data_IF_727609751047
#
_entry.id   IF_727609751047
#
_cell.length_a   1.000
_cell.length_b   1.000
_cell.length_c   1.000
_cell.angle_alpha   90.00
_cell.angle_beta   90.00
_cell.angle_gamma   90.00
#
_symmetry.space_group_name_H-M   'P 1'
#
loop_
_entity.id
_entity.type
_entity.pdbx_description
1 polymer ?
#
# COMPACT_ATOMS: atom_id res chain seq x y z
N UNK A 1 -32.17 17.19 -1.30
CA UNK A 1 -31.51 15.30 -0.58
C UNK A 1 -30.36 16.00 -0.75
N UNK A 2 -29.49 15.56 0.70
CA UNK A 2 -28.55 16.06 1.02
C UNK A 2 -27.58 14.49 0.57
N UNK A 3 -27.09 13.72 -0.88
CA UNK A 3 -26.32 12.86 -1.01
C UNK A 3 -25.05 13.16 0.11
N UNK A 4 -25.38 12.51 1.53
CA UNK A 4 -23.89 12.09 1.97
C UNK A 4 -23.19 11.48 1.63
N UNK A 5 -22.51 11.88 0.84
CA UNK A 5 -21.03 11.30 0.37
C UNK A 5 -20.23 10.48 1.21
N UNK A 6 -20.24 9.09 1.51
CA UNK A 6 -20.03 8.64 2.66
C UNK A 6 -18.34 8.87 2.60
N UNK A 7 -18.04 9.69 3.50
CA UNK A 7 -16.48 9.59 3.60
C UNK A 7 -15.56 8.23 3.64
N UNK A 8 -14.78 8.20 2.52
CA UNK A 8 -14.20 7.43 2.64
C UNK A 8 -13.05 7.24 3.50
N UNK A 9 -13.25 6.43 4.26
CA UNK A 9 -12.37 5.85 5.40
C UNK A 9 -10.37 5.47 4.61
N UNK A 10 -10.01 5.60 5.19
CA UNK A 10 -8.32 5.01 4.39
C UNK A 10 -8.03 3.54 4.69
N UNK A 11 -8.82 2.51 5.98
CA UNK A 11 -8.93 1.30 6.16
C UNK A 11 -9.66 1.32 4.89
N UNK A 12 -10.63 1.57 4.55
CA UNK A 12 -11.43 0.78 3.56
C UNK A 12 -11.22 1.18 2.26
N UNK A 13 -10.37 2.03 2.48
CA UNK A 13 -9.62 2.57 0.91
C UNK A 13 -8.45 2.24 0.50
N UNK A 14 -7.81 1.53 1.78
CA UNK A 14 -6.60 0.48 1.40
C UNK A 14 -7.02 -1.37 1.16
N UNK A 15 -7.91 -1.78 1.74
CA UNK A 15 -8.64 -2.96 1.28
C UNK A 15 -9.14 -3.16 0.13
N UNK A 16 -9.74 -1.56 -0.33
CA UNK A 16 -10.41 -1.40 -1.58
C UNK A 16 -9.32 -2.29 -3.06
N UNK A 17 -8.09 -1.17 -2.36
CA UNK A 17 -6.63 -1.45 -3.37
C UNK A 17 -6.34 -2.14 -3.58
N UNK A 18 -6.33 -3.08 -2.12
CA UNK A 18 -5.31 -4.31 -2.07
C UNK A 18 -6.29 -5.90 -2.63
N UNK A 19 -7.70 -5.35 -2.89
CA UNK A 19 -8.52 -6.26 -3.74
C UNK A 19 -8.39 -6.42 -5.27
N UNK A 20 -8.26 -4.76 -5.79
CA UNK A 20 -8.44 -4.91 -6.82
C UNK A 20 -6.94 -4.81 -7.25
N UNK A 21 -5.97 -5.12 -6.87
CA UNK A 21 -4.65 -5.39 -7.19
C UNK A 21 -4.51 -6.90 -7.17
N UNK A 22 -4.84 -7.08 -6.36
CA UNK A 22 -4.34 -8.63 -6.20
C UNK A 22 -5.76 -9.82 -6.75
N UNK A 23 -6.91 -8.73 -7.04
CA UNK A 23 -7.24 -9.85 -8.23
C UNK A 23 -7.09 -9.46 -9.81
N UNK A 24 -6.14 -7.97 -10.10
CA UNK A 24 -5.35 -8.07 -10.95
C UNK A 24 -4.58 -9.03 -11.63
N UNK A 25 -3.93 -9.51 -10.34
CA UNK A 25 -2.32 -10.58 -10.62
C UNK A 25 -2.91 -11.66 -10.63
N UNK A 26 -4.21 -12.43 -9.96
CA UNK A 26 -4.79 -13.32 -10.15
C UNK A 26 -5.49 -14.14 -11.25
N UNK A 27 -5.88 -12.61 -12.35
CA UNK A 27 -6.48 -12.63 -13.58
C UNK A 27 -5.82 -12.68 -14.52
N UNK A 28 -4.33 -12.21 -14.69
CA UNK A 28 -3.35 -11.96 -15.00
C UNK A 28 -2.42 -13.60 -15.36
N UNK A 29 -2.41 -14.15 -14.05
CA UNK A 29 -1.85 -15.06 -13.94
C UNK A 29 -2.94 -16.42 -14.07
N UNK A 30 -3.94 -16.24 -14.05
CA UNK A 30 -4.96 -17.26 -14.24
C UNK A 30 -5.52 -17.60 -16.00
N UNK A 31 -5.06 -16.68 -16.89
CA UNK A 31 -4.57 -16.91 -18.15
C UNK A 31 -3.53 -16.93 -18.41
N UNK A 32 -2.14 -17.17 -17.63
CA UNK A 32 -0.89 -17.45 -18.31
C UNK A 32 0.19 -16.50 -18.58
N UNK A 33 -0.30 -15.20 -17.95
CA UNK A 33 0.38 -13.97 -18.05
C UNK A 33 1.96 -14.12 -17.42
N UNK A 34 3.00 -13.87 -18.41
CA UNK A 34 4.21 -13.64 -17.90
C UNK A 34 4.45 -12.36 -17.43
N UNK A 35 5.26 -11.62 -16.62
CA UNK A 35 5.48 -10.10 -15.76
C UNK A 35 4.02 -9.77 -15.05
N UNK A 36 4.28 -8.15 -14.87
CA UNK A 36 3.35 -7.33 -13.83
C UNK A 36 1.95 -7.24 -14.78
N UNK A 37 0.78 -7.18 -14.04
CA UNK A 37 -0.68 -7.12 -14.75
C UNK A 37 -0.37 -5.67 -15.21
N UNK A 38 -1.21 -5.63 -16.60
CA UNK A 38 -1.56 -4.35 -17.29
C UNK A 38 -2.26 -3.16 -16.26
N UNK A 39 -2.01 -2.06 -16.18
CA UNK A 39 -2.47 -0.97 -15.27
C UNK A 39 -3.93 -1.05 -15.43
N UNK A 40 -3.91 -0.98 -13.78
CA UNK A 40 -5.51 -0.50 -13.50
C UNK A 40 -5.74 0.57 -13.53
N UNK A 41 -6.56 1.09 -14.73
CA UNK A 41 -7.15 2.48 -14.72
C UNK A 41 -8.06 2.50 -13.28
N UNK A 42 -9.32 1.74 -13.48
CA UNK A 42 -10.34 1.56 -12.27
C UNK A 42 -9.84 2.10 -10.61
N UNK A 43 -8.24 1.09 -10.51
CA UNK A 43 -7.79 1.58 -9.14
C UNK A 43 -7.14 2.71 -8.93
N UNK A 44 -6.61 3.42 -10.01
CA UNK A 44 -5.92 4.60 -10.28
C UNK A 44 -7.27 5.87 -9.91
N UNK A 45 -8.77 6.05 -10.89
CA UNK A 45 -9.47 6.22 -10.23
C UNK A 45 -10.30 6.59 -8.76
N UNK A 46 -10.09 5.18 -8.67
CA UNK A 46 -10.73 5.22 -6.91
C UNK A 46 -9.95 5.84 -6.00
N UNK A 47 -8.65 5.03 -6.12
CA UNK A 47 -7.79 6.17 -4.94
C UNK A 47 -7.34 7.62 -5.58
N UNK A 48 -7.45 7.98 -6.33
CA UNK A 48 -7.52 9.92 -6.79
C UNK A 48 -8.92 10.25 -6.33
N UNK A 49 -9.87 9.53 -6.12
CA UNK A 49 -11.39 10.39 -6.15
C UNK A 49 -11.07 10.02 -4.32
N UNK A 50 -10.65 9.29 -4.05
CA UNK A 50 -10.42 9.16 -2.39
C UNK A 50 -9.62 10.01 -2.01
N UNK A 51 -8.65 10.70 -2.64
CA UNK A 51 -7.37 11.64 -2.25
C UNK A 51 -8.00 13.48 -2.59
N UNK A 52 -9.01 13.18 -3.13
CA UNK A 52 -9.29 14.63 -3.62
C UNK A 52 -10.20 14.86 -2.81
N UNK A 53 -11.22 14.55 -2.22
CA UNK A 53 -12.37 14.23 -1.03
C UNK A 53 -11.51 14.51 0.15
N UNK A 54 -10.45 13.73 0.31
CA UNK A 54 -9.79 14.58 1.54
C UNK A 54 -9.04 15.69 1.54
N UNK A 55 -8.82 15.81 0.15
CA UNK A 55 -8.02 17.83 -0.25
C UNK A 55 -9.06 18.27 0.23
N UNK A 56 -10.31 18.00 -0.23
CA UNK A 56 -11.36 18.93 -0.53
C UNK A 56 -11.61 19.32 0.93
N UNK A 57 -11.87 18.33 2.35
CA UNK A 57 -11.89 18.46 3.26
C UNK A 57 -10.98 18.94 4.02
N UNK A 58 -10.10 19.07 3.82
CA UNK A 58 -8.66 19.52 4.20
C UNK A 58 -7.86 18.56 5.52
N UNK A 59 -8.04 17.61 4.64
CA UNK A 59 -7.42 16.13 5.66
C UNK A 59 -6.56 15.35 4.58
N UNK A 60 -5.87 15.76 3.57
CA UNK A 60 -5.34 14.90 2.62
C UNK A 60 -4.23 14.17 3.31
N UNK A 61 -3.15 15.38 4.33
CA UNK A 61 -1.99 14.63 4.52
C UNK A 61 -2.04 13.56 5.96
N UNK A 62 -3.07 13.92 6.71
CA UNK A 62 -2.87 13.00 7.88
C UNK A 62 -3.80 11.43 7.25
N UNK A 63 -4.72 11.39 6.52
CA UNK A 63 -5.74 10.55 5.62
C UNK A 63 -4.80 9.43 4.72
N UNK A 64 -4.02 10.76 4.00
CA UNK A 64 -2.97 9.64 3.48
C UNK A 64 -1.91 8.69 3.87
N UNK A 65 -1.33 9.68 5.07
CA UNK A 65 -0.49 8.53 6.21
C UNK A 65 -1.37 7.70 6.75
N UNK A 66 -2.84 7.66 7.01
CA UNK A 66 -3.03 6.34 7.82
C UNK A 66 -3.33 5.36 6.46
N UNK A 67 -3.98 5.81 5.50
CA UNK A 67 -3.63 5.19 4.19
C UNK A 67 -2.37 4.10 3.88
N UNK A 68 -1.20 4.91 3.78
CA UNK A 68 0.03 4.23 3.61
C UNK A 68 0.52 3.27 4.90
N UNK A 69 0.04 3.73 6.03
CA UNK A 69 0.19 3.19 7.12
C UNK A 69 -0.72 1.77 7.19
N UNK A 70 -1.69 1.66 6.27
CA UNK A 70 -2.25 0.51 6.22
C UNK A 70 -1.94 -0.27 5.24
N UNK A 71 -1.43 0.22 4.05
CA UNK A 71 -1.43 -0.74 2.84
C UNK A 71 0.56 -1.14 3.39
N UNK A 72 0.82 -0.71 4.11
CA UNK A 72 2.90 -0.66 4.38
C UNK A 72 2.60 -2.26 5.73
N UNK A 73 1.38 -2.53 6.38
CA UNK A 73 1.46 -3.05 7.30
C UNK A 73 0.88 -4.48 7.12
N UNK A 74 -0.19 -4.50 5.68
CA UNK A 74 -0.65 -5.35 5.45
C UNK A 74 0.48 -6.01 4.52
N UNK A 75 1.39 -4.89 3.45
CA UNK A 75 2.25 -5.85 2.82
C UNK A 75 3.44 -6.53 3.72
N UNK A 76 4.39 -5.99 4.90
CA UNK A 76 4.96 -6.87 5.85
C UNK A 76 4.12 -7.48 6.29
N UNK A 77 2.85 -7.77 6.55
CA UNK A 77 2.30 -8.91 7.49
C UNK A 77 2.12 -10.21 5.81
N UNK A 78 2.10 -10.26 4.58
CA UNK A 78 1.95 -10.93 4.08
C UNK A 78 2.96 -11.06 2.98
N UNK A 79 4.38 -10.32 3.46
CA UNK A 79 5.49 -10.82 3.12
C UNK A 79 5.89 -11.87 4.02
N UNK A 80 5.80 -11.32 5.39
CA UNK A 80 6.12 -12.38 6.55
C UNK A 80 5.68 -13.45 6.53
N UNK A 81 4.20 -13.58 6.36
CA UNK A 81 3.58 -14.77 6.10
C UNK A 81 4.21 -15.76 5.00
N UNK A 82 4.48 -15.10 3.57
CA UNK A 82 4.71 -15.98 2.47
C UNK A 82 6.37 -16.75 3.06
N UNK A 83 7.15 -15.93 3.61
CA UNK A 83 8.60 -16.23 4.39
C UNK A 83 8.38 -17.29 5.26
N UNK A 84 7.05 -17.68 6.28
CA UNK A 84 6.87 -18.79 7.13
C UNK A 84 6.90 -17.90 8.41
N UNK A 85 6.91 -16.53 8.65
CA UNK A 85 7.18 -16.36 9.86
C UNK A 85 8.37 -16.00 10.52
N UNK A 86 9.53 -16.28 9.88
CA UNK A 86 10.43 -15.86 10.18
C UNK A 86 11.13 -14.65 9.89
N UNK A 87 11.83 -13.88 10.74
CA UNK A 87 12.25 -12.45 11.02
C UNK A 87 13.55 -12.36 10.46
N UNK A 88 14.42 -13.15 10.28
CA UNK A 88 15.58 -13.43 9.31
C UNK A 88 15.56 -13.45 8.18
N UNK A 89 14.82 -14.32 7.78
CA UNK A 89 13.97 -14.01 6.49
C UNK A 89 13.46 -12.88 5.90
N UNK A 90 12.38 -11.99 6.68
CA UNK A 90 12.14 -11.09 6.48
C UNK A 90 12.92 -9.73 6.37
N UNK A 91 14.10 -9.76 7.14
CA UNK A 91 15.27 -8.62 7.54
C UNK A 91 16.28 -8.63 6.11
N UNK A 92 16.58 -10.70 5.93
CA UNK A 92 17.62 -10.27 4.81
C UNK A 92 16.69 -9.51 3.17
N UNK A 93 15.05 -10.26 3.77
CA UNK A 93 14.22 -9.64 2.54
C UNK A 93 14.14 -8.16 2.16
N UNK A 94 13.88 -7.64 3.21
CA UNK A 94 13.96 -6.31 3.40
C UNK A 94 14.91 -5.39 2.86
N UNK A 95 16.23 -5.80 2.99
CA UNK A 95 17.02 -5.19 2.76
C UNK A 95 17.67 -5.76 1.21
N UNK A 96 17.12 -6.80 0.34
CA UNK A 96 17.51 -7.09 -0.78
C UNK A 96 16.76 -6.13 -1.75
N UNK A 97 15.45 -6.04 -1.10
CA UNK A 97 14.50 -5.41 -1.69
C UNK A 97 14.32 -4.11 -2.03
N UNK A 98 15.08 -3.34 -0.91
CA UNK A 98 15.49 -2.27 -0.55
C UNK A 98 16.71 -1.68 -1.71
N UNK A 99 17.71 -2.73 -1.73
CA UNK A 99 18.64 -2.88 -3.02
C UNK A 99 18.26 -2.47 -4.37
N UNK A 100 17.17 -3.57 -4.50
CA UNK A 100 16.32 -3.53 -6.04
C UNK A 100 15.69 -2.45 -6.33
N UNK A 101 14.98 -1.68 -5.15
CA UNK A 101 13.94 -0.60 -5.46
C UNK A 101 14.80 0.58 -5.93
N UNK A 102 15.84 0.65 -5.26
CA UNK A 102 17.08 1.69 -5.40
C UNK A 102 17.80 1.99 -6.87
N UNK A 103 18.19 0.87 -6.95
CA UNK A 103 18.67 0.29 -8.34
C UNK A 103 17.78 0.51 -9.37
N UNK A 104 16.59 0.11 -9.49
CA UNK A 104 15.49 0.19 -10.72
C UNK A 104 15.06 1.62 -10.47
N UNK A 105 14.87 2.29 -9.59
CA UNK A 105 14.53 4.07 -9.46
C UNK A 105 15.27 4.79 -10.62
N UNK A 106 14.93 5.31 -11.66
CA UNK A 106 15.08 5.71 -12.67
C UNK A 106 14.64 7.48 -12.54
N UNK A 107 13.98 7.91 -11.88
CA UNK A 107 13.26 9.22 -12.07
C UNK A 107 14.26 9.77 -10.47
N UNK A 108 14.54 11.34 -10.58
CA UNK A 108 14.95 11.92 -9.00
C UNK A 108 14.01 11.99 -7.88
N UNK A 109 12.57 11.54 -7.95
CA UNK A 109 11.30 11.83 -7.30
C UNK A 109 11.53 10.53 -6.54
N UNK A 110 12.21 10.28 -5.18
CA UNK A 110 12.05 9.10 -4.46
C UNK A 110 11.24 8.31 -3.76
N UNK A 111 9.86 8.08 -4.79
CA UNK A 111 8.83 7.36 -3.97
C UNK A 111 9.26 6.16 -3.86
N UNK A 112 10.16 4.67 -4.66
CA UNK A 112 9.99 3.59 -4.22
C UNK A 112 11.21 3.64 -2.76
N UNK A 113 11.88 4.61 -3.04
CA UNK A 113 12.91 4.46 -1.42
C UNK A 113 12.22 4.97 -0.24
N UNK A 114 11.43 5.67 -0.43
CA UNK A 114 10.52 6.60 0.08
C UNK A 114 9.11 5.17 0.83
N UNK A 115 8.79 4.91 0.06
CA UNK A 115 8.02 3.30 0.38
C UNK A 115 8.98 2.45 1.01
N UNK A 116 10.25 2.36 1.05
CA UNK A 116 11.00 1.42 1.52
C UNK A 116 11.74 2.13 3.06
N UNK A 117 11.74 3.19 3.32
CA UNK A 117 11.82 3.42 4.56
C UNK A 117 10.45 3.66 5.57
N UNK A 118 9.13 3.83 4.62
CA UNK A 118 7.91 3.83 5.60
C UNK A 118 7.85 2.69 5.50
N UNK A 119 8.43 1.12 4.88
CA UNK A 119 8.25 -0.37 5.38
C UNK A 119 8.78 -0.61 6.43
N UNK A 120 10.06 -0.05 6.16
CA UNK A 120 11.09 -0.66 7.44
C UNK A 120 10.88 0.17 8.93
N UNK A 121 9.78 1.28 9.18
CA UNK A 121 9.21 1.78 10.00
C UNK A 121 8.55 0.70 10.60
N UNK A 122 7.46 0.00 9.54
CA UNK A 122 6.61 -0.55 10.19
C UNK A 122 6.83 -1.79 10.99
N UNK A 123 7.88 -2.65 9.77
CA UNK A 123 8.65 -3.80 9.93
C UNK A 123 9.29 -3.86 11.50
N UNK A 124 10.27 -2.93 11.61
CA UNK A 124 10.51 -2.51 13.21
C UNK A 124 10.07 -1.87 14.07
N UNK A 125 9.00 -2.14 14.48
CA UNK A 125 8.06 -1.65 15.33
C UNK A 125 8.26 -2.64 16.51
N UNK A 126 8.46 -1.97 17.52
CA UNK A 126 8.27 -2.70 18.60
C UNK A 126 7.60 -3.25 19.46
N UNK A 127 7.06 -4.60 19.91
CA UNK A 127 6.04 -4.89 20.07
C UNK A 127 5.20 -4.04 21.06
N UNK A 128 5.77 -3.26 21.47
CA UNK A 128 4.89 -1.88 22.50
C UNK A 128 4.78 -0.67 22.50
N UNK A 129 5.55 -0.47 21.12
CA UNK A 129 5.04 1.12 20.21
C UNK A 129 4.13 1.21 20.19
N UNK A 130 3.19 2.84 20.79
CA UNK A 130 1.83 2.99 20.70
C UNK A 130 1.78 3.74 19.45
N UNK A 131 0.26 3.51 18.45
CA UNK A 131 0.04 4.07 17.94
C UNK A 131 0.83 5.85 17.49
N UNK A 132 0.52 6.35 18.23
CA UNK A 132 0.98 7.86 18.23
C UNK A 132 2.98 7.90 17.51
N UNK A 133 3.33 6.77 18.48
CA UNK A 133 4.77 6.35 18.27
C UNK A 133 5.20 6.53 16.94
N UNK A 134 4.02 5.30 16.31
CA UNK A 134 4.63 4.94 15.18
C UNK A 134 3.85 5.93 14.04
N UNK A 135 2.51 6.50 14.01
CA UNK A 135 2.33 7.64 13.41
C UNK A 135 3.45 8.72 13.10
N UNK A 136 4.25 9.00 14.41
CA UNK A 136 4.83 10.13 14.19
C UNK A 136 6.84 9.53 13.65
N UNK A 137 6.71 8.65 13.70
CA UNK A 137 7.94 7.98 12.96
C UNK A 137 7.60 7.16 11.32
N UNK A 138 6.20 7.20 11.10
CA UNK A 138 5.60 7.06 9.80
C UNK A 138 5.63 8.66 9.56
N UNK A 139 5.32 9.64 9.81
CA UNK A 139 5.13 10.76 9.47
C UNK A 139 6.20 11.93 8.79
N UNK A 140 7.59 11.47 9.23
CA UNK A 140 9.09 12.11 9.00
C UNK A 140 9.10 11.22 7.35
N UNK A 141 9.59 10.55 6.71
CA UNK A 141 9.69 10.10 5.52
C UNK A 141 8.64 10.72 4.88
N UNK A 142 7.30 9.95 5.12
CA UNK A 142 6.27 10.50 4.28
C UNK A 142 6.01 12.30 3.93
N UNK A 143 6.37 12.79 4.90
CA UNK A 143 5.86 14.50 5.06
C UNK A 143 6.95 14.98 4.44
N UNK A 144 8.38 14.72 4.73
CA UNK A 144 9.96 14.92 3.56
C UNK A 144 9.49 14.81 2.10
N UNK A 145 8.56 13.71 1.80
CA UNK A 145 8.50 13.38 0.22
C UNK A 145 7.35 14.06 -0.61
N UNK A 146 6.42 14.33 0.17
CA UNK A 146 5.59 15.39 -0.24
C UNK A 146 5.79 16.95 -0.93
N UNK A 147 6.17 17.20 -1.86
CA UNK A 147 5.97 18.36 -2.31
C UNK A 147 4.97 19.44 -2.10
N UNK A 148 5.07 20.79 -1.92
CA UNK A 148 4.36 21.66 -1.77
C UNK A 148 3.73 21.66 -3.23
N UNK A 149 2.29 21.86 -3.61
CA UNK A 149 1.57 21.70 -4.86
C UNK A 149 1.52 20.43 -5.46
N UNK A 150 1.90 19.47 -5.18
CA UNK A 150 1.84 18.22 -5.85
C UNK A 150 1.80 17.08 -5.01
N UNK A 151 1.20 17.80 -3.52
CA UNK A 151 1.05 16.71 -2.43
C UNK A 151 0.10 15.17 -3.02
N UNK A 152 -0.60 15.27 -3.64
CA UNK A 152 -1.99 14.86 -4.20
C UNK A 152 -1.21 13.83 -5.00
N UNK A 153 -0.67 14.71 -5.88
CA UNK A 153 0.31 13.36 -6.79
C UNK A 153 1.05 12.23 -6.26
N UNK A 154 2.10 13.21 -5.07
CA UNK A 154 2.93 12.27 -4.27
C UNK A 154 2.41 11.18 -3.32
N UNK A 155 1.07 11.58 -2.72
CA UNK A 155 0.24 10.57 -1.67
C UNK A 155 -0.03 9.56 -2.69
N UNK A 156 -0.72 9.61 -3.90
CA UNK A 156 -0.97 8.39 -4.37
C UNK A 156 0.36 7.42 -4.77
N UNK A 157 1.62 8.35 -5.77
CA UNK A 157 2.61 7.67 -6.21
C UNK A 157 3.11 6.76 -5.06
N UNK A 158 3.07 7.07 -3.48
CA UNK A 158 3.06 6.04 -2.66
C UNK A 158 2.36 4.93 -2.37
N UNK A 159 0.64 5.12 -2.47
CA UNK A 159 -0.60 4.14 -2.23
C UNK A 159 -0.41 3.39 -3.02
N UNK A 160 -0.22 3.94 -4.37
CA UNK A 160 0.01 2.99 -5.66
C UNK A 160 1.10 1.60 -5.86
N UNK A 161 2.14 2.57 -5.22
CA UNK A 161 3.28 1.57 -4.71
C UNK A 161 3.07 0.46 -3.88
N UNK A 162 2.46 0.53 -3.16
CA UNK A 162 2.40 -0.25 -1.90
C UNK A 162 1.27 -1.42 -2.26
N UNK A 163 0.46 -0.76 -3.25
CA UNK A 163 -0.98 -1.06 -3.40
C UNK A 163 -0.69 -2.06 -4.38
N UNK A 164 0.94 -1.96 -5.33
CA UNK A 164 0.91 -2.79 -6.27
C UNK A 164 1.55 -4.10 -5.43
N UNK A 165 2.44 -4.06 -4.51
CA UNK A 165 3.55 -4.89 -4.10
C UNK A 165 2.70 -5.77 -3.08
N UNK A 166 1.50 -5.38 -2.35
CA UNK A 166 1.08 -5.70 -1.21
C UNK A 166 -0.46 -6.79 -2.37
N UNK A 167 -0.56 -6.23 -3.08
CA UNK A 167 -1.63 -6.75 -4.20
C UNK A 167 -1.07 -8.27 -4.50
N UNK A 168 0.36 -8.02 -5.21
CA UNK A 168 1.11 -9.60 -5.67
C UNK A 168 1.18 -10.42 -4.82
N UNK A 169 1.61 -9.91 -3.41
CA UNK A 169 2.00 -10.85 -2.17
C UNK A 169 0.52 -10.96 -2.00
N UNK A 170 -0.55 -10.53 -1.60
CA UNK A 170 -1.57 -10.75 -1.19
C UNK A 170 -2.52 -11.84 -2.38
N UNK A 171 -2.08 -11.88 -3.87
CA UNK A 171 -2.48 -13.13 -4.46
C UNK A 171 -1.51 -14.16 -4.54
N UNK A 172 -0.53 -13.95 -4.15
CA UNK A 172 0.52 -15.62 -4.22
C UNK A 172 0.18 -16.45 -2.71
N UNK A 173 -0.40 -15.40 -1.53
CA UNK A 173 -0.51 -16.06 -0.20
C UNK A 173 -2.13 -16.51 -0.45
N UNK A 174 -3.06 -16.12 -1.25
CA UNK A 174 -4.34 -17.07 -1.91
C UNK A 174 -3.74 -17.78 -3.04
N UNK A 175 -2.80 -18.26 -3.28
CA UNK A 175 -2.57 -19.27 -4.92
C UNK A 175 -3.43 -18.64 -5.81
N UNK A 176 -3.79 -17.18 -6.25
CA UNK A 176 -4.29 -16.47 -6.87
C UNK A 176 -5.54 -17.11 -7.10
N UNK A 177 -6.60 -17.82 -6.17
CA UNK A 177 -7.72 -18.03 -6.39
C UNK A 177 -8.43 -16.21 -5.85
N UNK A 178 -9.11 -16.24 -7.13
CA UNK A 178 -10.25 -15.08 -6.92
C UNK A 178 -11.06 -15.03 -5.83
N UNK A 179 -12.10 -16.01 -5.33
CA UNK A 179 -13.35 -16.04 -4.47
C UNK A 179 -12.24 -16.07 -3.30
N UNK A 180 -11.12 -16.57 -2.61
CA UNK A 180 -10.60 -16.50 -1.89
C UNK A 180 -10.19 -14.93 -1.05
N UNK A 181 -9.13 -14.41 -2.22
CA UNK A 181 -8.89 -12.72 -2.06
C UNK A 181 -10.20 -12.28 -2.04
N UNK A 182 -11.38 -12.83 -2.49
CA UNK A 182 -12.61 -11.84 -2.27
C UNK A 182 -13.12 -11.73 -0.44
N UNK A 183 -13.21 -13.23 -0.08
CA UNK A 183 -13.31 -13.70 1.19
C UNK A 183 -13.02 -12.84 1.86
N UNK A 184 -11.01 -12.82 2.26
CA UNK A 184 -10.58 -12.07 3.04
C UNK A 184 -10.32 -10.65 3.19
N UNK A 185 -10.24 -10.16 1.97
CA UNK A 185 -10.63 -8.50 1.61
C UNK A 185 -12.05 -8.18 2.59
N UNK A 186 -13.11 -8.80 2.21
CA UNK A 186 -14.42 -8.46 2.68
C UNK A 186 -14.33 -8.41 3.89
N UNK A 187 -14.26 -9.93 4.98
CA UNK A 187 -14.29 -10.15 6.24
C UNK A 187 -12.87 -8.86 6.98
N UNK A 188 -12.33 -8.26 6.02
CA UNK A 188 -11.53 -6.93 6.85
C UNK A 188 -12.21 -5.62 6.70
N UNK A 189 -13.31 -5.57 6.09
CA UNK A 189 -13.81 -4.11 5.81
C UNK A 189 -15.32 -4.72 6.29
N UNK A 190 -15.59 -4.80 7.01
CA UNK A 190 -17.15 -5.62 7.66
C UNK A 190 -16.59 -5.28 9.16
#
# INVERSE_FOLDING_TARGET
>A
MSDTTAQSRPRSTAFTLLRMTAQGEATHHGVGGEGPPPADMEMYGALTAALETWRDAGRLRPQALVLIEWLATEHAGYRTQLLGGDQDRFDSWLRAFGDEVSLTQRHPHPAGPTCVELLTVVASAPPNERPEERAARLAVPFLAYLRPGSELEDAREIALSFALWAGQDLAALMQYDSQRIVGYTQARTS
#
